data_IF_256658049594
#
_entry.id   IF_256658049594
#
_cell.length_a   1.000
_cell.length_b   1.000
_cell.length_c   1.000
_cell.angle_alpha   90.00
_cell.angle_beta   90.00
_cell.angle_gamma   90.00
#
_symmetry.space_group_name_H-M   'P 1'
#
loop_
_entity.id
_entity.type
_entity.pdbx_description
1 polymer ?
#
# COMPACT_ATOMS: atom_id res chain seq x y z
N UNK A 1 -22.42 -7.26 -26.28
CA UNK A 1 -21.92 -6.29 -26.85
C UNK A 1 -21.58 -4.87 -25.98
N UNK A 2 -20.40 -4.64 -25.95
CA UNK A 2 -19.64 -4.13 -24.76
C UNK A 2 -19.56 -2.70 -25.13
N UNK A 3 -20.38 -2.10 -25.14
CA UNK A 3 -19.71 -0.68 -25.12
C UNK A 3 -19.08 0.07 -23.94
N UNK A 4 -17.87 -0.97 -23.88
CA UNK A 4 -16.76 0.02 -22.80
C UNK A 4 -15.94 0.90 -24.14
N UNK A 5 -16.27 2.05 -23.84
CA UNK A 5 -15.38 3.09 -24.25
C UNK A 5 -13.87 3.18 -24.35
N UNK A 6 -13.47 2.50 -24.85
CA UNK A 6 -11.95 2.13 -25.25
C UNK A 6 -11.08 3.22 -25.07
N UNK A 7 -11.74 4.87 -25.21
CA UNK A 7 -10.38 5.90 -25.00
C UNK A 7 -10.98 6.81 -24.35
N UNK A 8 -10.92 6.47 -23.19
CA UNK A 8 -10.80 7.71 -22.12
C UNK A 8 -10.08 9.21 -22.50
N UNK A 9 -11.00 10.38 -22.47
CA UNK A 9 -9.90 11.57 -22.68
C UNK A 9 -8.71 11.82 -22.11
N UNK A 10 -7.75 12.01 -23.13
CA UNK A 10 -6.58 12.45 -23.33
C UNK A 10 -6.33 13.56 -22.47
N UNK A 11 -7.39 14.04 -22.51
CA UNK A 11 -7.33 15.88 -22.18
C UNK A 11 -6.86 16.28 -20.83
N UNK A 12 -6.29 17.44 -20.83
CA UNK A 12 -5.29 17.69 -19.52
C UNK A 12 -5.97 17.16 -18.27
N UNK A 13 -7.04 18.17 -17.67
CA UNK A 13 -8.08 17.62 -16.92
C UNK A 13 -8.26 16.03 -16.16
N UNK A 14 -8.22 15.05 -17.18
CA UNK A 14 -8.45 13.48 -16.64
C UNK A 14 -7.11 13.07 -16.22
N UNK A 15 -6.44 13.49 -17.29
CA UNK A 15 -4.65 13.35 -16.67
C UNK A 15 -4.02 13.72 -15.37
N UNK A 16 -4.67 14.68 -14.67
CA UNK A 16 -4.57 15.57 -13.99
C UNK A 16 -5.46 14.58 -12.68
N UNK A 17 -6.97 14.20 -12.90
CA UNK A 17 -7.96 13.65 -12.26
C UNK A 17 -7.49 12.00 -11.98
N UNK A 18 -7.16 11.86 -12.81
CA UNK A 18 -6.05 10.27 -13.01
C UNK A 18 -4.68 10.22 -11.98
N UNK A 19 -4.08 10.91 -12.05
CA UNK A 19 -3.24 11.20 -11.09
C UNK A 19 -3.38 11.03 -9.90
N UNK A 20 -4.50 12.47 -9.19
CA UNK A 20 -5.00 12.37 -8.07
C UNK A 20 -5.19 11.20 -7.61
N UNK A 21 -6.31 10.57 -8.44
CA UNK A 21 -6.84 9.44 -7.64
C UNK A 21 -6.28 8.15 -7.61
N UNK A 22 -4.65 8.15 -8.36
CA UNK A 22 -3.75 6.79 -8.23
C UNK A 22 -3.43 7.13 -7.11
N UNK A 23 -2.43 8.75 -6.80
CA UNK A 23 -2.00 8.87 -5.35
C UNK A 23 -2.86 8.23 -4.54
N UNK A 24 -4.16 8.95 -4.01
CA UNK A 24 -5.07 8.81 -3.45
C UNK A 24 -5.33 7.18 -2.60
N UNK A 25 -5.76 6.46 -3.64
CA UNK A 25 -5.51 5.19 -4.00
C UNK A 25 -4.18 4.25 -3.10
N UNK A 26 -3.06 4.66 -3.52
CA UNK A 26 -1.86 4.76 -2.93
C UNK A 26 -1.78 4.54 -1.40
N UNK A 27 -2.41 5.82 -1.01
CA UNK A 27 -2.21 5.83 0.48
C UNK A 27 -3.30 5.24 1.14
N UNK A 28 -4.12 4.78 0.28
CA UNK A 28 -5.80 3.57 1.43
C UNK A 28 -4.64 2.27 1.81
N UNK A 29 -4.81 1.66 3.02
CA UNK A 29 -4.15 0.34 3.18
C UNK A 29 -4.85 -0.39 1.92
N UNK A 30 -4.39 -1.10 0.96
CA UNK A 30 -4.89 -2.70 -0.11
C UNK A 30 -5.53 -2.41 -0.98
N UNK A 31 -5.79 -0.81 -1.68
CA UNK A 31 -5.79 -0.25 -2.79
C UNK A 31 -4.59 0.28 -3.48
N UNK A 32 -4.50 -0.35 -4.67
CA UNK A 32 -2.95 -0.05 -5.67
C UNK A 32 -3.69 1.30 -6.45
N UNK A 33 -2.68 1.87 -6.74
CA UNK A 33 -2.71 3.02 -7.64
C UNK A 33 -2.79 2.78 -8.83
N UNK A 34 -2.33 1.84 -9.19
CA UNK A 34 -1.74 1.00 -11.12
C UNK A 34 -3.09 0.11 -10.99
N UNK A 35 -3.86 -0.25 -10.21
CA UNK A 35 -5.00 -0.95 -10.53
C UNK A 35 -6.37 0.06 -10.80
N UNK A 36 -6.19 1.05 -9.87
CA UNK A 36 -7.25 2.53 -10.54
C UNK A 36 -6.69 3.02 -12.07
N UNK A 37 -5.33 3.48 -12.31
CA UNK A 37 -5.07 3.33 -13.72
C UNK A 37 -5.28 2.43 -14.92
N UNK A 38 -5.72 1.54 -14.25
CA UNK A 38 -5.92 0.27 -15.16
C UNK A 38 -7.61 0.11 -15.34
N UNK A 39 -8.63 0.69 -14.06
CA UNK A 39 -9.79 0.85 -14.00
C UNK A 39 -10.00 2.07 -14.75
N UNK A 40 -9.50 3.50 -14.91
CA UNK A 40 -9.56 4.33 -15.49
C UNK A 40 -9.09 4.38 -17.68
N UNK A 41 -8.54 3.04 -17.73
CA UNK A 41 -7.82 3.01 -18.85
C UNK A 41 -6.80 3.73 -19.26
N UNK A 42 -5.57 4.32 -18.16
CA UNK A 42 -4.78 4.89 -18.01
C UNK A 42 -3.55 4.57 -17.67
N UNK A 43 -3.56 3.67 -17.57
CA UNK A 43 -2.48 2.33 -17.15
C UNK A 43 -0.86 2.65 -18.27
N UNK A 44 -1.48 1.87 -19.47
CA UNK A 44 -0.69 1.97 -20.87
C UNK A 44 -0.42 3.57 -20.95
N UNK A 45 -1.28 4.21 -21.05
CA UNK A 45 -0.67 5.49 -21.39
C UNK A 45 0.49 6.31 -20.45
N UNK A 46 0.04 5.91 -18.82
CA UNK A 46 1.05 6.32 -18.29
C UNK A 46 2.50 5.18 -18.74
N UNK A 47 2.16 4.49 -18.83
CA UNK A 47 3.65 3.71 -19.18
C UNK A 47 4.25 3.95 -20.35
N UNK A 48 3.06 4.38 -21.38
CA UNK A 48 4.04 5.26 -22.73
C UNK A 48 4.73 5.95 -22.56
N UNK A 49 3.89 7.28 -21.59
CA UNK A 49 4.47 8.43 -21.27
C UNK A 49 6.11 8.64 -20.71
N UNK A 50 6.27 7.43 -19.59
CA UNK A 50 7.67 6.98 -18.78
C UNK A 50 8.56 6.90 -19.63
N UNK A 51 7.98 5.93 -20.82
CA UNK A 51 8.57 5.26 -21.76
C UNK A 51 9.60 6.15 -23.26
N UNK A 52 8.59 7.03 -22.95
CA UNK A 52 9.02 8.23 -24.21
C UNK A 52 9.38 9.14 -23.81
N UNK A 53 9.08 9.72 -22.30
CA UNK A 53 9.65 10.66 -21.73
C UNK A 53 8.32 12.22 -21.90
N UNK A 54 7.48 12.19 -22.15
CA UNK A 54 6.56 12.89 -22.03
C UNK A 54 6.64 13.74 -21.07
N UNK A 55 7.37 14.71 -20.34
CA UNK A 55 7.60 15.21 -19.40
C UNK A 55 6.03 16.08 -18.94
N UNK A 56 5.23 16.61 -20.23
CA UNK A 56 4.30 17.32 -19.94
C UNK A 56 3.26 16.22 -19.85
N UNK A 57 2.86 14.98 -20.04
CA UNK A 57 1.90 14.26 -19.23
C UNK A 57 2.25 13.49 -17.84
N UNK A 58 2.93 13.78 -18.02
CA UNK A 58 3.25 13.38 -16.08
C UNK A 58 3.90 14.17 -15.82
N UNK A 59 4.05 15.79 -16.01
CA UNK A 59 3.48 16.89 -15.34
C UNK A 59 2.06 17.59 -14.90
N UNK A 60 1.51 16.72 -15.74
CA UNK A 60 -0.05 17.11 -15.38
C UNK A 60 -0.44 16.08 -14.18
N UNK A 61 0.36 14.53 -14.57
CA UNK A 61 -0.46 13.50 -13.36
C UNK A 61 0.55 13.84 -11.61
N UNK A 62 1.60 14.83 -11.88
CA UNK A 62 2.24 15.21 -10.73
C UNK A 62 1.73 15.85 -10.06
N UNK A 63 1.32 16.86 -10.62
CA UNK A 63 0.58 18.56 -10.37
C UNK A 63 -1.10 17.55 -9.92
N UNK A 64 -1.59 16.75 -10.37
CA UNK A 64 -2.50 16.15 -9.81
C UNK A 64 -2.25 15.27 -8.76
N UNK A 65 -1.42 14.50 -8.87
CA UNK A 65 -1.48 13.77 -7.62
C UNK A 65 -0.62 14.71 -6.21
N UNK A 66 -0.43 15.29 -6.79
CA UNK A 66 0.21 16.66 -5.29
C UNK A 66 -1.11 17.19 -4.90
N UNK A 67 -1.84 17.73 -5.54
CA UNK A 67 -3.72 18.17 -5.54
C UNK A 67 -4.08 17.14 -4.32
N UNK A 68 -4.49 16.21 -5.83
CA UNK A 68 -4.81 14.78 -4.73
C UNK A 68 -4.22 14.55 -3.45
N UNK A 69 -3.07 14.44 -3.11
CA UNK A 69 -2.19 13.73 -1.66
C UNK A 69 -3.22 14.61 -0.78
N UNK A 70 -2.75 16.26 -0.90
CA UNK A 70 -3.18 17.22 0.13
C UNK A 70 -4.49 17.51 0.34
N UNK A 71 -5.53 17.35 -0.73
CA UNK A 71 -7.14 17.28 -0.63
C UNK A 71 -7.32 15.87 0.18
N UNK A 72 -6.62 14.73 -0.29
CA UNK A 72 -7.20 13.21 1.11
C UNK A 72 -6.63 13.18 1.57
N UNK A 73 -5.56 13.74 2.07
CA UNK A 73 -4.69 14.30 3.28
C UNK A 73 -5.64 14.98 4.86
N UNK A 74 -6.29 15.98 3.87
CA UNK A 74 -7.20 17.11 4.51
C UNK A 74 -8.46 16.31 4.76
N UNK A 75 -9.24 15.34 3.44
CA UNK A 75 -10.03 14.95 4.29
C UNK A 75 -10.32 13.66 5.18
N UNK A 76 -9.48 13.29 5.31
CA UNK A 76 -8.88 11.76 6.40
C UNK A 76 -8.39 12.42 7.53
N UNK A 77 -7.42 13.63 7.42
CA UNK A 77 -7.43 14.55 9.04
C UNK A 77 -8.52 15.05 9.65
N UNK A 78 -10.04 15.42 9.00
CA UNK A 78 -11.43 15.69 9.16
C UNK A 78 -12.04 14.54 9.79
N UNK A 79 -11.66 12.95 8.97
CA UNK A 79 -12.28 12.30 9.43
C UNK A 79 -12.15 11.64 10.57
N UNK A 80 -10.44 11.51 10.30
CA UNK A 80 -10.37 11.37 12.72
C UNK A 80 -10.72 11.96 13.69
N UNK A 81 -10.72 13.61 12.72
CA UNK A 81 -11.30 14.56 13.99
C UNK A 81 -12.55 14.23 13.97
N UNK A 82 -13.70 14.12 13.35
CA UNK A 82 -14.90 13.58 13.48
C UNK A 82 -15.67 12.57 13.75
N UNK A 83 -14.98 11.45 13.42
CA UNK A 83 -15.34 9.96 13.09
C UNK A 83 -14.20 9.13 13.41
N UNK A 84 -13.66 9.57 14.81
CA UNK A 84 -12.47 8.88 14.92
C UNK A 84 -12.19 7.27 15.39
N UNK A 85 -13.44 7.22 15.98
CA UNK A 85 -12.98 5.31 16.16
C UNK A 85 -13.84 4.89 14.87
N UNK A 86 -14.68 5.16 13.70
CA UNK A 86 -15.62 4.58 13.01
C UNK A 86 -13.62 4.43 11.73
N UNK A 87 -13.20 5.63 12.05
CA UNK A 87 -11.98 5.77 10.66
C UNK A 87 -10.79 4.51 11.35
N UNK A 88 -10.55 4.60 12.93
CA UNK A 88 -9.49 3.47 13.00
C UNK A 88 -10.22 2.02 13.00
N UNK A 89 -11.19 1.80 13.60
CA UNK A 89 -12.10 0.18 13.01
C UNK A 89 -12.21 -0.27 11.70
N UNK A 90 -12.26 0.79 10.60
CA UNK A 90 -12.12 0.88 9.15
C UNK A 90 -10.73 0.53 8.90
N UNK A 91 -9.28 1.64 9.16
CA UNK A 91 -8.09 1.40 8.94
C UNK A 91 -7.85 -0.42 9.28
N UNK A 92 -8.11 -0.41 10.21
CA UNK A 92 -7.37 -1.71 11.31
C UNK A 92 -8.26 -3.26 10.65
N UNK A 93 -9.53 -2.61 10.21
CA UNK A 93 -10.26 -4.54 9.10
C UNK A 93 -9.35 -3.97 7.89
N UNK A 94 -8.80 -2.65 7.22
CA UNK A 94 -7.86 -3.28 6.53
C UNK A 94 -7.17 -3.80 6.62
N UNK A 95 -5.83 -3.40 7.66
CA UNK A 95 -4.98 -3.74 7.76
C UNK A 95 -4.86 -5.29 7.93
N UNK A 96 -5.90 -5.77 9.08
CA UNK A 96 -5.92 -7.15 9.53
C UNK A 96 -6.49 -8.13 7.68
N UNK A 97 -7.21 -7.55 6.78
CA UNK A 97 -7.08 -7.96 5.93
C UNK A 97 -6.49 -8.28 5.03
N UNK A 98 -5.25 -7.42 4.84
CA UNK A 98 -4.10 -7.33 4.10
C UNK A 98 -3.25 -8.58 4.74
N UNK A 99 -3.12 -8.56 6.42
CA UNK A 99 -2.39 -9.69 6.97
C UNK A 99 -2.34 -10.91 6.48
N UNK A 100 -3.48 -11.58 5.80
CA UNK A 100 -3.45 -12.93 5.25
C UNK A 100 -2.79 -12.98 4.04
N UNK A 101 -2.26 -11.39 3.13
CA UNK A 101 -1.32 -12.17 2.33
C UNK A 101 0.01 -11.99 2.65
N UNK A 102 -0.09 -10.52 3.22
CA UNK A 102 1.46 -10.47 3.45
C UNK A 102 1.97 -11.53 4.56
N UNK A 103 0.93 -12.49 5.11
CA UNK A 103 1.52 -13.55 6.02
C UNK A 103 3.00 -14.35 5.50
N UNK A 104 3.73 -14.48 5.74
CA UNK A 104 5.10 -15.29 5.15
C UNK A 104 5.48 -16.43 5.18
N UNK A 105 4.63 -17.47 5.88
CA UNK A 105 4.51 -18.76 5.64
C UNK A 105 3.36 -19.19 5.31
N UNK A 106 4.00 -19.61 3.69
CA UNK A 106 2.82 -20.21 2.83
C UNK A 106 3.59 -21.27 2.45
N UNK A 107 2.29 -22.34 1.81
CA UNK A 107 2.74 -23.55 1.30
C UNK A 107 1.81 -23.40 -0.29
N UNK A 108 3.08 -23.89 -1.18
CA UNK A 108 2.82 -23.70 -2.19
C UNK A 108 2.27 -25.40 -2.93
N UNK A 109 0.94 -24.66 -3.53
CA UNK A 109 0.33 -26.50 -3.42
C UNK A 109 0.26 -26.83 -4.99
N UNK A 110 0.50 -25.69 -5.95
CA UNK A 110 0.56 -25.65 -7.41
C UNK A 110 1.43 -24.66 -7.84
N UNK A 111 2.49 -25.28 -8.80
CA UNK A 111 3.09 -24.76 -9.51
C UNK A 111 2.86 -24.37 -10.96
N UNK A 112 2.96 -23.20 -11.82
CA UNK A 112 2.75 -23.17 -13.52
C UNK A 112 3.74 -23.18 -13.62
N UNK A 113 4.59 -23.48 -15.26
CA UNK A 113 6.14 -22.79 -15.57
C UNK A 113 5.40 -21.26 -16.36
N UNK A 114 6.38 -20.18 -16.26
CA UNK A 114 5.76 -18.55 -16.72
C UNK A 114 6.62 -19.08 -18.22
N UNK A 115 6.38 -18.38 -18.76
CA UNK A 115 7.09 -18.11 -20.34
C UNK A 115 8.46 -18.45 -20.60
N UNK A 116 8.99 -18.16 -19.32
CA UNK A 116 10.55 -17.82 -19.44
C UNK A 116 11.07 -19.17 -18.03
N UNK A 117 10.10 -20.25 -18.27
CA UNK A 117 10.59 -21.41 -17.56
C UNK A 117 11.16 -21.55 -15.89
N UNK A 118 10.30 -20.37 -15.72
CA UNK A 118 10.17 -20.28 -14.08
C UNK A 118 9.31 -20.66 -13.33
N UNK A 119 9.22 -21.78 -12.34
CA UNK A 119 7.99 -22.45 -11.42
C UNK A 119 7.19 -21.18 -10.83
N UNK A 120 6.42 -20.71 -10.73
CA UNK A 120 5.40 -19.77 -10.32
C UNK A 120 4.26 -20.36 -9.75
N UNK A 121 4.37 -19.88 -8.06
CA UNK A 121 3.12 -20.83 -7.07
C UNK A 121 1.79 -19.84 -7.87
N UNK A 122 0.87 -20.84 -8.09
CA UNK A 122 -0.50 -20.35 -8.69
C UNK A 122 -1.65 -20.31 -7.18
N UNK A 123 -0.93 -21.68 -6.64
CA UNK A 123 -2.08 -21.69 -5.49
C UNK A 123 -1.30 -21.96 -4.04
N UNK A 124 -1.39 -20.94 -3.38
CA UNK A 124 -0.54 -20.58 -1.80
C UNK A 124 -1.75 -21.05 -1.15
N UNK A 125 -1.10 -21.83 0.28
CA UNK A 125 -1.89 -21.86 1.32
C UNK A 125 -1.16 -21.38 2.25
N UNK A 126 -1.77 -20.51 3.48
CA UNK A 126 -1.46 -19.84 4.75
C UNK A 126 -0.76 -21.13 5.62
N UNK A 127 0.26 -21.30 5.97
CA UNK A 127 0.23 -22.39 7.08
C UNK A 127 0.99 -21.57 8.32
N UNK A 128 0.90 -22.26 9.45
CA UNK A 128 1.51 -21.76 10.84
C UNK A 128 3.40 -21.70 10.59
N UNK A 129 3.85 -20.73 11.22
CA UNK A 129 5.01 -21.08 11.25
C UNK A 129 5.84 -22.56 11.96
N UNK A 130 6.79 -22.75 11.65
CA UNK A 130 7.03 -24.04 11.56
C UNK A 130 8.09 -24.02 12.54
N UNK A 131 7.36 -23.83 14.10
CA UNK A 131 7.99 -23.65 15.39
C UNK A 131 9.34 -25.00 16.00
N UNK A 132 9.51 -25.73 14.75
CA UNK A 132 10.59 -26.66 15.00
C UNK A 132 11.25 -27.10 13.54
N UNK A 133 12.53 -27.20 13.43
CA UNK A 133 13.06 -27.41 12.18
C UNK A 133 14.32 -28.76 12.73
N UNK A 134 14.30 -29.47 12.34
CA UNK A 134 15.43 -30.74 12.38
C UNK A 134 15.36 -30.84 14.30
N UNK A 135 14.32 -31.10 15.05
CA UNK A 135 14.11 -31.09 16.42
C UNK A 135 14.84 -30.02 17.08
N UNK A 136 15.00 -28.86 16.31
CA UNK A 136 15.71 -27.68 16.95
C UNK A 136 14.92 -26.42 16.77
N UNK A 137 14.59 -26.04 17.58
CA UNK A 137 13.96 -24.04 16.92
C UNK A 137 14.65 -23.38 15.63
N UNK A 138 13.61 -23.89 14.84
CA UNK A 138 13.53 -22.66 13.47
C UNK A 138 14.56 -21.69 13.98
N UNK A 139 15.77 -20.99 13.43
CA UNK A 139 16.10 -19.83 13.69
C UNK A 139 15.51 -18.88 12.98
N UNK A 140 14.67 -19.13 11.96
CA UNK A 140 14.15 -17.59 11.42
C UNK A 140 12.95 -17.62 11.79
N UNK A 141 12.21 -18.23 13.22
CA UNK A 141 11.20 -17.45 13.80
C UNK A 141 11.96 -17.16 15.31
N UNK A 142 13.09 -17.37 15.36
CA UNK A 142 13.86 -16.63 16.24
C UNK A 142 14.03 -15.56 15.82
N UNK A 143 14.73 -15.00 14.93
CA UNK A 143 14.82 -13.83 14.20
C UNK A 143 13.81 -13.08 13.42
N UNK A 144 12.54 -13.72 13.47
CA UNK A 144 11.11 -12.84 13.52
C UNK A 144 10.99 -12.62 14.73
N UNK A 145 11.04 -13.13 15.52
CA UNK A 145 10.37 -12.81 16.91
C UNK A 145 11.75 -11.74 17.69
N UNK A 146 12.67 -11.39 16.85
CA UNK A 146 13.95 -10.85 17.82
C UNK A 146 13.28 -9.16 17.04
N UNK A 147 13.35 -9.44 15.80
CA UNK A 147 13.00 -8.22 14.84
C UNK A 147 11.41 -7.56 15.56
N UNK A 148 10.62 -8.25 16.02
CA UNK A 148 9.17 -8.00 16.28
C UNK A 148 9.36 -7.40 17.49
N UNK A 149 10.20 -7.57 18.75
CA UNK A 149 10.34 -6.98 19.95
C UNK A 149 11.59 -5.56 19.35
N UNK A 150 12.07 -5.95 18.73
CA UNK A 150 12.96 -4.38 18.90
C UNK A 150 12.01 -3.66 17.95
N UNK A 151 11.38 -4.01 16.85
CA UNK A 151 10.75 -3.08 16.12
C UNK A 151 9.43 -2.32 17.27
N UNK A 152 8.68 -3.27 18.79
CA UNK A 152 8.27 -2.68 19.00
C UNK A 152 8.86 -1.92 20.39
N UNK A 153 10.19 -2.15 20.58
CA UNK A 153 10.77 -1.22 21.54
C UNK A 153 11.49 0.31 20.78
N UNK A 154 11.49 0.40 19.25
CA UNK A 154 11.55 1.50 18.73
C UNK A 154 9.76 2.64 18.92
N UNK A 155 9.22 1.58 18.59
CA UNK A 155 7.76 2.35 18.60
C UNK A 155 7.87 3.11 19.93
N UNK A 156 7.91 2.16 20.69
CA UNK A 156 8.05 2.60 22.91
C UNK A 156 8.86 3.94 23.06
N UNK A 157 10.19 3.92 22.40
CA UNK A 157 11.12 4.98 22.36
C UNK A 157 10.70 6.06 21.76
N UNK A 158 10.39 6.17 20.50
CA UNK A 158 9.56 7.19 20.02
C UNK A 158 8.43 7.83 20.67
N UNK A 159 7.47 7.41 21.26
CA UNK A 159 6.56 7.69 22.18
C UNK A 159 7.24 8.39 23.37
N UNK A 160 7.83 7.61 23.67
CA UNK A 160 8.74 8.17 25.46
C UNK A 160 9.01 9.40 25.07
N UNK A 161 10.09 9.53 23.95
CA UNK A 161 10.93 11.00 23.62
C UNK A 161 9.83 12.09 22.87
N UNK A 162 8.72 11.76 22.05
CA UNK A 162 7.38 12.47 21.85
C UNK A 162 6.85 13.26 22.88
N UNK A 163 6.00 12.17 24.47
CA UNK A 163 5.61 12.63 25.69
C UNK A 163 6.25 13.40 26.11
N UNK A 164 8.20 13.08 25.67
CA UNK A 164 8.29 14.70 27.01
C UNK A 164 8.75 15.61 26.31
N UNK A 165 8.74 15.61 25.01
CA UNK A 165 8.87 16.96 24.41
C UNK A 165 7.68 17.67 24.41
N UNK A 166 6.39 17.48 24.80
CA UNK A 166 5.23 17.83 25.24
C UNK A 166 4.67 18.40 27.07
N UNK A 167 5.91 17.77 27.21
CA UNK A 167 5.52 17.67 28.83
C UNK A 167 6.79 19.18 29.23
N UNK A 168 7.49 19.22 28.41
CA UNK A 168 8.30 20.47 28.07
C UNK A 168 7.86 21.73 28.06
N UNK A 169 7.07 21.76 27.05
CA UNK A 169 6.39 22.76 26.15
C UNK A 169 5.28 23.42 27.21
N UNK A 170 4.63 22.46 27.52
CA UNK A 170 3.29 23.18 28.37
C UNK A 170 4.10 23.68 29.71
N UNK A 171 4.95 24.05 30.15
CA UNK A 171 5.48 24.40 31.69
C UNK A 171 6.30 25.98 31.24
N UNK A 172 6.32 26.49 30.15
CA UNK A 172 6.59 28.19 29.47
C UNK A 172 5.35 28.96 29.68
#
# INVERSE_FOLDING_TARGET
VGLVPTQTPESWWFLILSGALAICAMILPGISGSFILLLLSKYQFFVSAVNQRDIVSLALAAIGAVVGLVSFAQILSWLFKRYHDLTVALLTGFMIGSLRKVWPWKEVLATITDRHGELIPIVERNVAPPFTANGALNMEIVYALLLAVVGFAVVLLIERTAGAVDTEQGRV
#
